data_IF_274145022636
#
_entry.id   IF_274145022636
#
_cell.length_a   1.000
_cell.length_b   1.000
_cell.length_c   1.000
_cell.angle_alpha   90.00
_cell.angle_beta   90.00
_cell.angle_gamma   90.00
#
_symmetry.space_group_name_H-M   'P 1'
#
loop_
_entity.id
_entity.type
_entity.pdbx_description
1 polymer ?
#
# COMPACT_ATOMS: atom_id res chain seq x y z
N UNK A 1 -35.36 -16.48 14.46
CA UNK A 1 -34.51 -15.28 14.20
C UNK A 1 -32.71 -16.37 12.99
N UNK A 2 -32.83 -17.71 13.02
CA UNK A 2 -32.00 -18.06 12.17
C UNK A 2 -32.68 -18.42 10.34
N UNK A 3 -33.76 -18.35 10.04
CA UNK A 3 -34.39 -18.05 8.78
C UNK A 3 -33.79 -16.65 8.41
N UNK A 4 -34.23 -15.70 9.28
CA UNK A 4 -33.73 -13.86 8.56
C UNK A 4 -32.11 -14.17 8.09
N UNK A 5 -31.39 -14.50 9.22
CA UNK A 5 -30.22 -14.93 8.64
C UNK A 5 -29.66 -15.27 7.56
N UNK A 6 -30.34 -16.45 7.06
CA UNK A 6 -29.90 -16.93 5.96
C UNK A 6 -30.44 -16.11 4.75
N UNK A 7 -31.67 -15.70 4.91
CA UNK A 7 -32.54 -14.93 3.72
C UNK A 7 -31.22 -13.69 3.56
N UNK A 8 -30.71 -12.58 4.44
CA UNK A 8 -29.75 -11.76 4.26
C UNK A 8 -28.04 -12.56 3.93
N UNK A 9 -27.89 -13.74 3.99
CA UNK A 9 -26.77 -14.08 3.84
C UNK A 9 -26.83 -14.74 2.23
N UNK A 10 -28.30 -14.97 1.71
CA UNK A 10 -28.51 -15.42 0.22
C UNK A 10 -28.42 -14.24 -0.81
N UNK A 11 -29.31 -13.00 -0.28
CA UNK A 11 -28.87 -11.86 -0.93
C UNK A 11 -27.86 -11.05 -1.05
N UNK A 12 -26.61 -11.27 -0.44
CA UNK A 12 -25.75 -10.43 -0.97
C UNK A 12 -24.68 -11.00 -1.54
N UNK A 13 -24.43 -10.15 -2.98
CA UNK A 13 -23.62 -10.46 -3.85
C UNK A 13 -22.44 -11.27 -3.73
N UNK A 14 -21.54 -10.44 -3.00
CA UNK A 14 -20.41 -11.41 -2.38
C UNK A 14 -20.26 -12.95 -2.06
N UNK A 15 -21.64 -13.53 -2.12
CA UNK A 15 -21.76 -14.76 -1.81
C UNK A 15 -22.39 -15.38 -3.12
N UNK A 16 -23.01 -14.57 -4.12
CA UNK A 16 -23.83 -15.33 -5.34
C UNK A 16 -23.77 -14.74 -6.34
N UNK A 17 -23.34 -13.64 -6.90
CA UNK A 17 -22.56 -13.30 -8.11
C UNK A 17 -21.51 -14.64 -8.31
N UNK A 18 -21.24 -14.52 -9.61
CA UNK A 18 -19.83 -15.07 -10.44
C UNK A 18 -18.76 -14.59 -9.72
N UNK A 19 -18.14 -15.25 -9.52
CA UNK A 19 -16.35 -14.85 -8.84
C UNK A 19 -15.57 -14.13 -10.18
N UNK A 20 -16.02 -14.40 -11.69
CA UNK A 20 -15.26 -13.41 -12.51
C UNK A 20 -15.23 -12.12 -12.32
N UNK A 21 -17.02 -12.10 -12.54
CA UNK A 21 -17.94 -10.44 -12.28
C UNK A 21 -17.84 -9.91 -11.44
N UNK A 22 -17.75 -10.26 -9.91
CA UNK A 22 -17.03 -9.74 -8.71
C UNK A 22 -15.48 -9.18 -8.60
N UNK A 23 -14.69 -10.03 -9.15
CA UNK A 23 -13.55 -9.38 -9.55
C UNK A 23 -13.00 -8.40 -10.01
N UNK A 24 -14.28 -8.59 -11.29
CA UNK A 24 -13.74 -7.56 -12.25
C UNK A 24 -14.15 -6.03 -11.30
N UNK A 25 -15.23 -6.37 -11.44
CA UNK A 25 -16.07 -4.85 -10.36
C UNK A 25 -15.49 -4.38 -9.15
N UNK A 26 -14.40 -5.16 -8.52
CA UNK A 26 -14.00 -4.99 -7.29
C UNK A 26 -12.13 -4.51 -7.54
N UNK A 27 -11.71 -5.21 -8.22
CA UNK A 27 -10.16 -5.48 -8.90
C UNK A 27 -10.10 -4.06 -9.72
N UNK A 28 -10.84 -3.73 -11.50
CA UNK A 28 -11.04 -2.72 -11.97
C UNK A 28 -10.73 -1.59 -11.16
N UNK A 29 -11.37 -0.94 -10.11
CA UNK A 29 -11.52 0.54 -9.29
C UNK A 29 -10.65 0.84 -8.53
N UNK A 30 -9.88 -0.49 -7.77
CA UNK A 30 -8.73 -0.80 -6.67
C UNK A 30 -7.71 -0.61 -7.30
N UNK A 31 -7.22 -1.31 -8.65
CA UNK A 31 -6.20 -1.08 -9.36
C UNK A 31 -6.29 0.48 -10.31
N UNK A 32 -6.94 1.11 -10.68
CA UNK A 32 -6.74 1.98 -11.24
C UNK A 32 -6.75 3.31 -9.70
N UNK A 33 -6.75 3.30 -8.74
CA UNK A 33 -6.65 3.90 -7.52
C UNK A 33 -5.61 3.70 -7.17
N UNK A 34 -4.95 2.98 -6.99
CA UNK A 34 -3.72 2.35 -6.61
C UNK A 34 -2.67 2.80 -7.48
N UNK A 35 -3.62 3.03 -9.28
CA UNK A 35 -2.20 3.47 -10.46
C UNK A 35 -2.25 4.97 -10.13
N UNK A 36 -3.11 5.76 -9.36
CA UNK A 36 -3.50 7.47 -9.82
C UNK A 36 -2.31 7.32 -8.31
N UNK A 37 -2.82 6.62 -7.40
CA UNK A 37 -2.06 7.20 -6.50
C UNK A 37 -0.17 6.83 -6.65
N UNK A 38 0.32 5.89 -7.08
CA UNK A 38 1.31 5.86 -7.37
C UNK A 38 2.08 7.24 -8.16
N UNK A 39 1.34 7.38 -9.48
CA UNK A 39 1.79 8.50 -10.71
C UNK A 39 1.32 10.00 -9.58
N UNK A 40 0.43 10.24 -9.17
CA UNK A 40 0.36 11.62 -7.96
C UNK A 40 1.21 11.94 -7.17
N UNK A 41 1.75 10.92 -6.94
CA UNK A 41 2.89 10.82 -6.02
C UNK A 41 4.42 11.61 -6.75
N UNK A 42 4.20 10.61 -8.07
CA UNK A 42 5.55 11.43 -8.82
C UNK A 42 5.48 12.59 -9.31
N UNK A 43 3.97 12.73 -10.07
CA UNK A 43 4.21 14.54 -10.61
C UNK A 43 3.90 15.34 -9.22
N UNK A 44 3.87 15.13 -8.15
CA UNK A 44 3.99 15.88 -6.94
C UNK A 44 5.67 16.44 -6.88
N UNK A 45 6.23 15.27 -6.78
CA UNK A 45 7.99 15.51 -6.40
C UNK A 45 8.55 16.11 -7.84
N UNK A 46 7.94 15.73 -8.89
CA UNK A 46 8.18 16.78 -10.25
C UNK A 46 7.84 18.43 -10.00
N UNK A 47 6.77 18.84 -9.21
CA UNK A 47 6.39 20.33 -9.31
C UNK A 47 7.63 20.53 -8.27
N UNK A 48 7.16 19.88 -7.06
CA UNK A 48 8.21 20.24 -5.94
C UNK A 48 9.76 20.35 -6.42
N UNK A 49 10.37 19.39 -7.16
CA UNK A 49 11.56 19.75 -7.65
C UNK A 49 11.67 20.63 -8.63
N UNK A 50 10.93 21.47 -9.57
CA UNK A 50 10.87 22.04 -10.79
C UNK A 50 10.58 23.65 -9.86
N UNK A 51 9.80 23.83 -8.86
CA UNK A 51 9.47 24.82 -8.30
C UNK A 51 10.23 25.34 -7.19
N UNK A 52 10.62 24.48 -6.26
CA UNK A 52 10.95 24.45 -5.13
C UNK A 52 12.51 24.29 -5.49
N UNK A 53 13.42 23.21 -6.15
CA UNK A 53 14.22 22.58 -6.59
C UNK A 53 14.73 21.86 -5.47
N UNK A 54 16.12 21.42 -5.23
CA UNK A 54 17.00 20.37 -4.61
C UNK A 54 16.57 20.48 -3.22
N UNK A 55 16.28 21.50 -2.80
CA UNK A 55 16.43 21.85 -1.01
C UNK A 55 14.63 21.04 -0.68
N UNK A 56 13.77 21.65 -1.83
CA UNK A 56 12.41 21.18 -1.75
C UNK A 56 12.66 19.98 -1.67
N UNK A 57 13.01 18.96 -2.61
CA UNK A 57 12.54 17.37 -3.08
C UNK A 57 13.81 17.36 -1.35
N UNK A 58 14.87 17.79 -0.21
CA UNK A 58 15.16 17.20 0.56
C UNK A 58 14.26 17.24 1.52
N UNK A 59 13.78 18.38 1.83
CA UNK A 59 12.55 18.69 2.67
C UNK A 59 11.88 17.29 2.39
N UNK A 60 10.68 17.13 1.68
CA UNK A 60 9.91 16.37 1.23
C UNK A 60 10.36 14.77 1.51
N UNK A 61 12.08 14.27 1.96
CA UNK A 61 12.87 12.82 1.61
C UNK A 61 12.62 13.15 3.90
N UNK A 62 12.95 13.99 4.11
CA UNK A 62 13.01 14.29 5.76
C UNK A 62 11.53 14.10 6.15
N UNK A 63 10.38 14.30 5.55
CA UNK A 63 9.05 14.40 5.88
C UNK A 63 8.46 13.07 5.53
N UNK A 64 9.25 11.80 4.92
CA UNK A 64 8.91 10.78 4.86
C UNK A 64 8.64 10.03 5.70
N UNK A 65 9.80 9.70 6.93
CA UNK A 65 8.86 8.88 7.71
C UNK A 65 7.37 9.13 8.75
N UNK A 66 7.35 10.58 8.33
CA UNK A 66 5.87 10.66 8.97
C UNK A 66 4.89 10.12 7.93
N UNK A 67 4.91 9.93 6.86
CA UNK A 67 4.46 9.58 5.76
C UNK A 67 4.29 8.02 6.04
N UNK A 68 5.10 7.26 6.32
CA UNK A 68 5.39 5.96 6.43
C UNK A 68 4.53 5.55 7.50
N UNK A 69 4.73 6.13 8.79
CA UNK A 69 4.13 6.22 9.98
C UNK A 69 2.41 6.17 9.61
N UNK A 70 1.79 7.04 9.31
CA UNK A 70 1.11 7.60 8.56
C UNK A 70 0.10 6.88 8.23
N UNK A 71 0.80 6.25 7.27
CA UNK A 71 0.27 4.92 5.93
C UNK A 71 -0.08 3.90 6.68
N UNK A 72 0.85 3.59 7.62
CA UNK A 72 0.87 2.32 8.78
C UNK A 72 -0.15 2.39 9.67
N UNK A 73 -0.34 3.44 10.14
CA UNK A 73 -1.97 3.48 10.82
C UNK A 73 -2.94 3.46 10.33
N UNK A 74 -3.17 3.83 8.96
CA UNK A 74 -3.93 3.84 8.06
C UNK A 74 -4.47 2.68 7.96
N UNK A 75 -3.47 1.98 7.41
CA UNK A 75 -3.53 0.52 6.96
C UNK A 75 -4.06 -0.40 8.26
N UNK A 76 -3.42 -0.04 9.42
CA UNK A 76 -3.20 -0.89 10.66
C UNK A 76 -5.07 -1.41 10.59
N UNK A 77 -5.65 0.09 10.83
CA UNK A 77 -6.81 0.32 10.66
C UNK A 77 -7.84 0.35 10.18
N UNK A 78 -7.63 0.67 9.10
CA UNK A 78 -8.44 0.56 7.71
C UNK A 78 -8.88 -1.13 7.12
N UNK A 79 -7.66 -1.92 7.34
CA UNK A 79 -7.36 -3.02 6.85
C UNK A 79 -7.82 -4.12 7.30
N UNK A 80 -7.46 -4.01 8.95
CA UNK A 80 -8.16 -4.96 9.77
C UNK A 80 -9.38 -4.50 10.57
N UNK A 81 -10.59 -3.12 10.07
CA UNK A 81 -11.47 -3.39 10.21
C UNK A 81 -12.07 -4.09 9.02
N UNK A 82 -11.86 -3.99 7.66
CA UNK A 82 -12.56 -4.04 6.71
C UNK A 82 -13.00 -5.41 6.77
N UNK A 83 -11.34 -6.06 7.14
CA UNK A 83 -10.83 -7.81 7.19
C UNK A 83 -12.10 -8.29 8.00
N UNK A 84 -11.88 -7.41 9.14
CA UNK A 84 -12.86 -8.29 10.33
C UNK A 84 -14.39 -8.45 9.90
N UNK A 85 -14.62 -6.64 9.53
CA UNK A 85 -16.04 -6.64 9.11
C UNK A 85 -16.27 -7.65 8.31
N UNK A 86 -15.78 -7.88 6.98
CA UNK A 86 -16.28 -8.86 5.62
C UNK A 86 -16.43 -10.57 6.38
N UNK A 87 -15.65 -10.85 7.50
CA UNK A 87 -15.69 -12.23 8.07
C UNK A 87 -16.57 -12.22 8.73
N UNK A 88 -17.36 -11.48 9.97
CA UNK A 88 -18.26 -10.91 10.68
C UNK A 88 -19.80 -11.19 10.05
N UNK A 89 -19.84 -10.43 8.56
CA UNK A 89 -20.83 -9.99 7.47
C UNK A 89 -21.03 -11.72 7.32
N UNK A 90 -19.99 -12.34 6.51
CA UNK A 90 -19.79 -13.78 6.10
C UNK A 90 -20.65 -14.98 6.56
N UNK A 91 -20.12 -14.72 8.60
CA UNK A 91 -20.83 -15.21 9.00
C UNK A 91 -22.33 -14.94 9.98
N UNK A 92 -23.00 -14.07 9.01
CA UNK A 92 -24.07 -13.78 9.87
C UNK A 92 -24.18 -12.82 10.85
N UNK A 93 -23.19 -12.48 11.62
CA UNK A 93 -23.02 -11.49 12.54
C UNK A 93 -23.09 -9.92 12.66
N UNK A 94 -24.12 -9.67 11.59
CA UNK A 94 -23.96 -8.20 10.97
C UNK A 94 -23.91 -7.09 12.10
N UNK A 95 -24.66 -7.04 14.16
CA UNK A 95 -24.15 -5.97 14.46
C UNK A 95 -23.01 -5.75 14.80
N UNK A 96 -22.00 -7.37 14.57
CA UNK A 96 -20.41 -7.45 15.31
C UNK A 96 -20.11 -6.60 13.96
N UNK A 97 -20.07 -7.53 12.92
CA UNK A 97 -19.49 -6.35 11.63
C UNK A 97 -19.59 -4.70 11.74
N UNK A 98 -20.61 -4.43 12.05
CA UNK A 98 -21.39 -3.12 12.07
C UNK A 98 -19.96 -2.17 13.48
N UNK A 99 -20.32 -2.79 14.50
CA UNK A 99 -19.51 -2.60 15.58
C UNK A 99 -17.80 -2.42 15.46
N UNK A 100 -17.18 -3.39 14.83
CA UNK A 100 -16.34 -3.29 14.17
C UNK A 100 -15.78 -1.83 12.91
N UNK A 101 -16.90 -2.01 12.32
CA UNK A 101 -16.83 -0.98 11.54
C UNK A 101 -16.57 -0.06 12.04
N UNK A 102 -18.02 0.85 12.76
CA UNK A 102 -17.88 1.81 13.65
C UNK A 102 -16.61 1.62 14.33
N UNK A 103 -16.09 0.97 15.02
CA UNK A 103 -14.96 1.15 16.17
C UNK A 103 -13.48 1.50 14.94
N UNK A 104 -13.33 0.93 13.68
CA UNK A 104 -12.52 1.51 12.98
C UNK A 104 -12.52 2.87 12.41
N UNK A 105 -13.32 3.25 12.32
CA UNK A 105 -14.18 4.76 11.46
C UNK A 105 -13.55 5.36 12.63
N UNK A 106 -14.20 5.20 13.91
CA UNK A 106 -13.92 6.56 14.41
C UNK A 106 -12.14 6.34 15.02
N UNK A 107 -11.83 5.24 15.13
CA UNK A 107 -10.00 4.99 15.21
C UNK A 107 -9.50 5.69 14.61
N UNK A 108 -9.94 5.44 13.14
CA UNK A 108 -8.67 6.50 12.14
C UNK A 108 -8.98 8.00 12.25
N UNK A 109 -9.87 8.03 12.72
CA UNK A 109 -9.78 9.81 13.02
C UNK A 109 -9.45 10.06 14.36
N UNK A 110 -9.41 9.95 15.52
CA UNK A 110 -8.73 9.93 16.76
C UNK A 110 -7.13 9.73 16.28
N UNK A 111 -6.44 8.49 15.68
CA UNK A 111 -5.09 8.55 15.50
C UNK A 111 -4.77 9.18 14.53
N UNK A 112 -5.31 9.69 13.52
CA UNK A 112 -5.06 10.60 12.38
C UNK A 112 -4.41 12.09 13.62
N UNK A 113 -5.70 12.27 14.37
CA UNK A 113 -5.34 13.27 15.40
C UNK A 113 -4.54 13.22 16.10
N UNK A 114 -4.24 12.35 16.77
CA UNK A 114 -3.05 12.19 17.70
C UNK A 114 -1.92 12.21 17.11
N UNK A 115 -1.33 11.73 15.69
CA UNK A 115 -0.49 11.81 14.65
C UNK A 115 0.03 13.34 14.72
N UNK A 116 -1.07 14.33 13.92
CA UNK A 116 -1.49 15.29 13.93
C UNK A 116 -0.41 16.16 14.76
N UNK A 117 -1.30 15.82 16.51
CA UNK A 117 -0.68 16.47 17.73
C UNK A 117 0.59 16.36 17.90
N UNK A 118 1.22 15.17 17.46
CA UNK A 118 2.33 14.45 18.17
C UNK A 118 3.27 14.92 17.00
N UNK A 119 2.97 14.99 15.95
CA UNK A 119 4.21 15.75 14.71
C UNK A 119 3.72 17.20 15.11
N UNK A 120 3.05 18.01 15.43
CA UNK A 120 3.33 19.44 15.61
C UNK A 120 3.88 19.56 16.91
N UNK A 121 3.11 18.90 17.90
CA UNK A 121 4.32 19.24 19.52
C UNK A 121 5.63 19.12 18.87
N UNK A 122 5.79 18.09 18.36
CA UNK A 122 7.65 17.55 18.36
C UNK A 122 7.96 18.18 16.94
N UNK A 123 7.76 18.90 16.41
CA UNK A 123 8.41 19.08 14.66
C UNK A 123 9.79 19.01 14.66
N UNK A 124 10.20 20.19 15.36
CA UNK A 124 11.74 20.18 15.37
C UNK A 124 12.69 19.54 15.92
N UNK A 125 12.42 18.38 17.12
CA UNK A 125 12.87 17.47 17.04
C UNK A 125 12.79 16.62 16.61
N UNK A 126 11.57 16.07 15.98
CA UNK A 126 11.34 14.72 14.75
C UNK A 126 12.40 15.64 13.62
N UNK A 127 12.13 16.59 12.91
CA UNK A 127 13.27 17.19 12.01
C UNK A 127 14.79 16.43 11.85
N UNK A 128 15.03 17.33 13.39
CA UNK A 128 16.49 16.67 13.49
C UNK A 128 17.15 15.42 13.63
N UNK A 129 16.14 14.31 14.14
CA UNK A 129 16.06 13.27 14.17
C UNK A 129 16.16 12.16 12.73
N UNK A 130 15.39 12.92 12.21
CA UNK A 130 15.23 12.37 10.23
C UNK A 130 16.37 13.01 9.54
N UNK A 131 17.19 13.42 10.07
CA UNK A 131 18.17 13.65 9.86
C UNK A 131 18.50 15.38 8.91
N UNK A 132 18.01 16.17 9.35
CA UNK A 132 17.55 17.53 8.67
C UNK A 132 18.60 18.75 9.02
N UNK A 133 19.29 19.22 8.09
CA UNK A 133 20.42 19.90 7.96
C UNK A 133 19.96 21.52 8.18
N UNK A 134 20.71 22.03 8.84
CA UNK A 134 20.34 23.65 8.90
C UNK A 134 19.91 24.37 7.33
N UNK A 135 20.70 23.70 6.26
CA UNK A 135 19.93 24.51 5.14
C UNK A 135 18.46 24.10 4.21
N UNK A 136 18.55 22.73 4.85
CA UNK A 136 16.50 22.04 4.73
C UNK A 136 16.08 22.21 5.61
N UNK A 137 16.03 22.55 7.09
CA UNK A 137 15.39 22.86 8.00
C UNK A 137 14.39 23.48 7.50
N UNK A 138 14.41 24.76 7.29
CA UNK A 138 12.67 26.08 7.08
C UNK A 138 12.26 25.18 6.36
N UNK A 139 12.57 24.73 5.29
CA UNK A 139 11.71 24.28 3.98
C UNK A 139 10.59 22.86 5.05
N UNK A 140 11.27 21.88 5.01
CA UNK A 140 10.51 20.78 6.25
C UNK A 140 9.83 21.65 7.39
N UNK A 141 10.19 22.19 7.87
CA UNK A 141 9.17 23.11 8.76
C UNK A 141 7.76 23.47 8.19
N UNK A 142 8.21 24.39 7.12
CA UNK A 142 6.80 24.78 6.19
C UNK A 142 6.12 23.47 6.10
N UNK A 143 6.93 22.49 5.09
CA UNK A 143 5.97 21.69 4.36
C UNK A 143 5.39 20.97 5.82
N UNK A 144 6.27 19.95 6.56
CA UNK A 144 5.41 19.21 7.79
C UNK A 144 4.60 19.79 8.78
N UNK A 145 5.03 21.04 8.70
CA UNK A 145 4.26 21.85 9.75
C UNK A 145 2.23 22.01 9.17
N UNK A 146 2.32 22.46 7.91
CA UNK A 146 1.41 22.32 7.07
C UNK A 146 0.26 20.98 6.76
N UNK A 147 1.29 20.07 6.30
CA UNK A 147 0.82 18.76 5.90
C UNK A 147 0.70 17.92 7.76
N UNK A 148 0.89 17.96 8.03
CA UNK A 148 0.24 17.79 9.63
C UNK A 148 -0.81 17.94 10.02
N UNK A 149 -1.53 19.12 9.73
CA UNK A 149 -2.64 19.46 9.70
C UNK A 149 -3.95 18.53 8.67
N UNK A 150 -3.40 18.10 7.71
CA UNK A 150 -3.68 16.99 6.74
C UNK A 150 -4.06 15.65 7.57
N UNK A 151 -3.14 15.41 8.49
CA UNK A 151 -3.03 13.86 8.81
C UNK A 151 -4.13 13.28 9.52
N UNK A 152 -4.88 14.15 9.94
CA UNK A 152 -6.58 13.44 10.18
C UNK A 152 -7.24 13.15 9.21
N UNK A 153 -7.70 13.70 8.13
CA UNK A 153 -7.67 13.11 6.90
C UNK A 153 -7.54 12.39 6.21
N UNK A 154 -5.91 12.32 6.04
CA UNK A 154 -5.32 11.58 5.40
C UNK A 154 -5.39 9.96 5.98
N UNK A 155 -4.92 10.00 6.88
CA UNK A 155 -5.81 8.42 7.70
C UNK A 155 -6.78 7.88 7.74
N UNK A 156 -7.49 8.45 7.84
CA UNK A 156 -9.43 8.39 7.32
C UNK A 156 -9.55 8.18 5.73
N UNK A 157 -8.90 8.86 5.12
CA UNK A 157 -9.37 8.37 3.58
C UNK A 157 -8.48 7.27 3.31
N UNK A 158 -7.12 7.01 3.79
CA UNK A 158 -6.36 6.26 3.45
C UNK A 158 -7.07 4.70 4.22
N UNK A 159 -7.53 4.35 5.18
CA UNK A 159 -7.86 3.36 6.11
C UNK A 159 -9.37 3.37 5.63
N UNK A 160 -10.01 4.28 5.98
CA UNK A 160 -11.83 4.30 5.53
C UNK A 160 -12.17 3.85 4.38
N UNK A 161 -10.97 4.47 3.04
CA UNK A 161 -10.79 3.11 1.80
C UNK A 161 -11.60 1.96 1.40
N UNK A 162 -10.63 0.97 2.94
CA UNK A 162 -10.78 0.03 2.84
C UNK A 162 -12.68 -0.48 3.46
N UNK A 163 -13.19 0.06 4.44
CA UNK A 163 -14.48 -0.09 4.76
C UNK A 163 -15.66 -0.14 3.88
N UNK A 164 -15.12 1.26 2.79
CA UNK A 164 -15.70 1.46 1.59
C UNK A 164 -16.31 0.40 0.38
N UNK A 165 -14.45 -0.26 0.35
CA UNK A 165 -14.70 -1.30 -0.34
C UNK A 165 -15.65 -2.50 -0.13
N UNK A 166 -15.66 -2.77 1.30
CA UNK A 166 -15.86 -3.67 2.28
C UNK A 166 -17.35 -3.56 2.15
N UNK A 167 -17.82 -2.20 2.21
CA UNK A 167 -19.35 -2.04 1.89
C UNK A 167 -19.67 -2.31 0.59
N UNK A 168 -19.04 -3.04 -0.01
CA UNK A 168 -19.73 -3.32 -1.56
C UNK A 168 -19.58 -1.91 -2.66
N UNK A 169 -18.67 -1.03 -2.22
CA UNK A 169 -18.84 0.62 -3.16
C UNK A 169 -17.19 0.92 -3.59
N UNK A 170 -17.09 -0.34 -4.34
CA UNK A 170 -15.21 -0.03 -4.72
C UNK A 170 -15.38 1.23 -5.96
N UNK A 171 -16.13 1.82 -6.74
CA UNK A 171 -16.43 2.68 -7.04
C UNK A 171 -16.39 4.03 -6.64
N UNK A 172 -16.70 3.97 -5.50
CA UNK A 172 -17.23 5.14 -4.42
C UNK A 172 -15.79 5.48 -4.41
N UNK A 173 -15.06 4.28 -3.56
CA UNK A 173 -13.84 4.23 -2.88
C UNK A 173 -12.53 4.54 -3.96
N UNK A 174 -12.81 4.14 -4.99
CA UNK A 174 -12.15 4.82 -6.39
C UNK A 174 -12.01 6.32 -6.34
N UNK A 175 -13.69 7.00 -6.50
CA UNK A 175 -13.61 8.53 -7.20
C UNK A 175 -12.85 9.05 -5.64
N UNK A 176 -13.17 8.63 -4.31
CA UNK A 176 -12.84 9.25 -3.21
C UNK A 176 -10.80 9.32 -3.46
N UNK A 177 -10.16 8.45 -4.00
CA UNK A 177 -9.01 8.73 -4.14
C UNK A 177 -8.72 9.60 -5.52
N UNK A 178 -9.64 9.34 -6.36
CA UNK A 178 -9.38 10.35 -7.54
C UNK A 178 -9.59 11.75 -7.37
N UNK A 179 -10.73 11.72 -6.80
CA UNK A 179 -10.86 13.68 -6.43
C UNK A 179 -9.69 14.00 -6.06
N UNK A 180 -9.04 13.37 -4.72
CA UNK A 180 -7.97 13.81 -3.87
C UNK A 180 -6.89 14.10 -4.50
N UNK A 181 -6.76 12.92 -5.45
CA UNK A 181 -5.28 13.38 -6.24
C UNK A 181 -5.24 14.08 -7.52
N UNK A 182 -6.38 14.51 -7.75
CA UNK A 182 -7.06 15.26 -8.83
C UNK A 182 -6.99 16.53 -8.60
N UNK A 183 -7.15 17.04 -7.28
CA UNK A 183 -6.99 17.99 -6.83
C UNK A 183 -5.99 18.77 -6.28
N UNK A 184 -5.27 17.30 -5.87
CA UNK A 184 -3.62 17.60 -5.09
C UNK A 184 -3.01 18.35 -6.77
N UNK A 185 -3.21 17.83 -7.93
CA UNK A 185 -2.36 18.05 -9.02
C UNK A 185 -2.86 19.10 -10.14
N UNK A 186 -3.92 19.18 -9.54
CA UNK A 186 -4.27 20.89 -10.09
C UNK A 186 -3.75 22.08 -9.29
N UNK A 187 -3.97 22.19 -8.03
CA UNK A 187 -3.44 23.12 -6.97
C UNK A 187 -1.77 22.79 -6.98
N UNK A 188 -1.33 21.99 -7.17
CA UNK A 188 0.36 22.23 -6.75
C UNK A 188 1.03 22.85 -8.08
N UNK A 189 0.23 23.10 -9.36
CA UNK A 189 1.53 24.22 -10.36
C UNK A 189 0.96 25.34 -9.89
N UNK A 190 -0.79 25.39 -10.01
CA UNK A 190 -1.47 27.06 -9.10
C UNK A 190 -0.58 27.71 -8.21
N UNK A 191 -0.40 27.11 -7.10
CA UNK A 191 0.40 27.07 -6.06
C UNK A 191 1.49 27.32 -5.89
N UNK A 192 2.58 26.11 -6.18
CA UNK A 192 3.81 26.81 -6.69
C UNK A 192 4.21 27.66 -7.45
N UNK A 193 3.56 27.60 -8.47
CA UNK A 193 4.28 28.63 -9.69
C UNK A 193 2.81 29.94 -9.76
N UNK A 194 2.06 29.79 -9.70
CA UNK A 194 1.65 30.77 -10.06
C UNK A 194 0.79 31.81 -8.83
N UNK A 195 1.32 31.39 -7.61
CA UNK A 195 1.09 32.08 -6.39
C UNK A 195 2.47 32.31 -5.71
N UNK A 196 3.40 31.78 -6.14
CA UNK A 196 4.92 31.69 -5.72
C UNK A 196 5.08 31.16 -4.70
N UNK A 197 3.76 30.53 -3.67
CA UNK A 197 3.96 29.74 -2.43
C UNK A 197 5.03 28.46 -2.41
N UNK A 198 5.88 28.56 -3.60
CA UNK A 198 7.11 27.50 -3.48
C UNK A 198 6.34 26.08 -2.62
N UNK A 199 7.20 25.49 -1.49
CA UNK A 199 6.90 24.62 -0.71
C UNK A 199 5.80 24.28 0.38
N UNK A 200 5.53 25.79 0.59
CA UNK A 200 3.91 25.95 1.17
C UNK A 200 3.21 25.53 0.36
N UNK A 201 3.05 25.94 -0.75
CA UNK A 201 1.76 25.84 -1.77
C UNK A 201 1.69 24.36 -2.14
N UNK A 202 2.98 23.35 -2.28
CA UNK A 202 3.02 22.31 -1.95
C UNK A 202 2.28 21.09 -1.10
N UNK A 203 2.59 21.80 -0.16
CA UNK A 203 2.12 21.57 1.12
C UNK A 203 0.56 21.67 1.43
N UNK A 204 0.00 22.75 1.08
CA UNK A 204 -1.72 23.08 1.28
C UNK A 204 -2.00 22.60 -0.05
N UNK A 205 -1.42 22.16 -1.06
CA UNK A 205 -2.43 21.28 -1.83
C UNK A 205 -2.60 20.02 -1.72
N UNK A 206 -1.26 19.36 -1.15
CA UNK A 206 -2.09 17.92 -0.09
C UNK A 206 -2.97 17.71 0.68
N UNK A 207 -2.86 18.76 1.45
CA UNK A 207 -3.77 18.94 2.43
C UNK A 207 -5.01 19.08 2.34
N UNK A 208 -5.25 20.18 0.97
CA UNK A 208 -6.54 20.34 0.65
C UNK A 208 -7.29 19.02 -0.10
N UNK A 209 -6.22 18.04 -0.92
CA UNK A 209 -6.51 17.27 -1.50
C UNK A 209 -7.00 15.79 -0.29
N UNK A 210 -6.42 15.80 0.69
CA UNK A 210 -6.58 15.09 1.50
C UNK A 210 -7.95 15.20 2.27
N UNK A 211 -8.31 16.56 2.73
CA UNK A 211 -9.15 16.82 2.92
C UNK A 211 -10.68 16.50 2.46
N UNK A 212 -10.62 16.93 1.25
CA UNK A 212 -11.61 16.20 0.58
C UNK A 212 -12.03 15.20 -0.01
N UNK A 213 -10.39 14.02 -0.42
CA UNK A 213 -11.16 12.72 0.46
C UNK A 213 -11.65 12.36 1.58
N UNK A 214 -11.28 12.81 2.33
CA UNK A 214 -11.84 12.57 3.72
C UNK A 214 -13.09 13.03 4.27
N UNK A 215 -13.33 14.43 3.61
CA UNK A 215 -14.68 14.72 3.47
C UNK A 215 -15.52 13.60 2.74
N UNK A 216 -15.77 13.11 1.46
CA UNK A 216 -16.02 12.00 0.59
C UNK A 216 -16.20 11.11 1.56
N UNK A 217 -15.01 10.07 2.54
CA UNK A 217 -15.42 9.42 3.25
C UNK A 217 -16.28 9.65 4.41
N UNK A 218 -16.51 10.96 4.90
CA UNK A 218 -17.41 10.68 6.06
C UNK A 218 -18.37 11.41 5.13
N UNK A 219 -19.04 11.87 4.34
CA UNK A 219 -20.33 11.80 3.46
C UNK A 219 -20.89 10.25 3.07
N UNK A 220 -19.76 9.78 2.17
CA UNK A 220 -19.93 7.77 2.52
C UNK A 220 -20.96 7.28 3.76
N UNK A 221 -20.29 7.69 4.82
CA UNK A 221 -20.82 6.55 5.52
C UNK A 221 -21.87 7.56 6.43
N UNK A 222 -22.19 8.67 6.28
CA UNK A 222 -23.27 9.46 6.53
C UNK A 222 -24.04 9.53 6.03
N UNK A 223 -24.30 9.22 4.56
CA UNK A 223 -25.36 8.82 3.69
C UNK A 223 -25.47 7.67 2.66
N UNK A 224 -24.34 7.35 2.02
CA UNK A 224 -24.31 6.45 0.97
C UNK A 224 -24.21 5.04 1.48
N UNK A 225 -23.64 4.57 2.92
CA UNK A 225 -23.65 3.42 3.20
C UNK A 225 -24.54 2.42 3.52
N UNK A 226 -24.06 1.11 2.95
CA UNK A 226 -25.13 0.16 3.14
C UNK A 226 -25.18 -0.62 4.01
N UNK A 227 -23.72 -0.87 4.87
CA UNK A 227 -23.75 -1.47 6.03
C UNK A 227 -25.24 -0.79 7.17
N UNK A 228 -25.41 -1.08 8.32
CA UNK A 228 -26.29 -0.53 9.30
C UNK A 228 -25.00 0.33 10.29
N UNK A 229 -25.02 1.19 11.06
CA UNK A 229 -23.74 2.33 11.43
C UNK A 229 -24.76 2.87 12.61
N UNK A 230 -24.85 2.66 13.96
CA UNK A 230 -25.34 3.42 14.86
C UNK A 230 -24.67 4.44 15.64
N UNK A 231 -25.15 5.16 15.59
CA UNK A 231 -23.91 6.11 17.16
C UNK A 231 -23.42 5.73 18.05
N UNK A 232 -23.79 4.43 18.41
CA UNK A 232 -23.59 4.03 19.53
C UNK A 232 -22.25 3.11 19.32
N UNK A 233 -21.88 2.59 18.08
CA UNK A 233 -21.22 1.92 17.15
C UNK A 233 -19.75 2.72 17.01
N UNK A 234 -19.81 3.82 16.79
CA UNK A 234 -18.73 4.45 16.65
C UNK A 234 -18.25 4.99 17.89
N UNK A 235 -18.14 4.65 19.39
CA UNK A 235 -17.69 4.85 20.48
C UNK A 235 -16.63 3.05 20.19
N UNK A 236 -15.06 3.74 20.30
CA UNK A 236 -14.07 2.49 20.52
C UNK A 236 -14.40 1.63 21.12
N UNK A 237 -14.41 0.18 21.04
CA UNK A 237 -14.57 -0.71 22.28
C UNK A 237 -13.30 -1.44 22.02
N UNK A 238 -12.69 -2.08 23.20
CA UNK A 238 -11.21 -2.39 23.42
C UNK A 238 -11.13 -3.72 22.90
N UNK A 239 -12.20 -4.51 22.79
CA UNK A 239 -12.49 -5.98 21.90
C UNK A 239 -12.40 -5.82 20.56
N UNK A 240 -13.04 -4.77 20.27
CA UNK A 240 -13.16 -4.47 18.34
C UNK A 240 -11.71 -4.32 18.03
N UNK A 241 -10.62 -3.21 18.39
CA UNK A 241 -9.75 -2.74 18.60
C UNK A 241 -8.64 -3.96 18.84
N UNK A 242 -8.61 -4.91 19.22
CA UNK A 242 -7.43 -6.11 19.46
C UNK A 242 -7.73 -6.93 18.19
N UNK A 243 -9.09 -6.91 18.21
CA UNK A 243 -9.28 -7.86 16.41
C UNK A 243 -8.87 -7.09 15.39
N UNK A 244 -9.14 -5.75 15.18
CA UNK A 244 -8.64 -4.99 14.03
C UNK A 244 -7.59 -4.86 14.31
N UNK A 245 -5.99 -4.70 14.85
CA UNK A 245 -4.89 -4.46 15.37
C UNK A 245 -4.34 -6.40 14.84
N UNK A 246 -4.94 -7.42 15.41
CA UNK A 246 -4.42 -8.37 15.02
C UNK A 246 -5.01 -8.91 13.05
N UNK A 247 -5.51 -8.50 12.90
CA UNK A 247 -5.64 -8.41 11.57
C UNK A 247 -4.36 -7.36 10.43
N UNK A 248 -4.97 -6.19 11.23
CA UNK A 248 -4.25 -5.30 10.62
C UNK A 248 -2.36 -5.13 10.55
N UNK A 249 -2.27 -5.91 11.73
CA UNK A 249 -0.44 -6.08 11.95
C UNK A 249 0.11 -6.02 10.74
N UNK A 250 -0.40 -6.87 10.07
CA UNK A 250 0.52 -7.67 9.00
C UNK A 250 0.65 -6.24 7.60
N UNK A 251 -0.43 -5.40 7.49
CA UNK A 251 0.31 -4.62 6.63
C UNK A 251 0.63 -3.84 7.18
N UNK A 252 0.38 -3.16 8.87
CA UNK A 252 1.44 -1.95 9.37
C UNK A 252 2.73 -2.40 9.42
N UNK A 253 3.60 -3.64 9.86
CA UNK A 253 4.92 -4.38 9.45
C UNK A 253 5.07 -3.91 8.45
N UNK A 254 4.58 -4.47 7.37
CA UNK A 254 4.68 -5.16 6.55
C UNK A 254 5.72 -3.25 5.34
N UNK A 255 4.56 -2.07 5.84
CA UNK A 255 5.00 -1.21 5.60
C UNK A 255 6.16 -0.62 5.99
N UNK A 256 6.65 -1.01 7.91
CA UNK A 256 7.63 -0.04 8.24
C UNK A 256 9.11 -0.99 7.79
N UNK A 257 8.65 -2.64 7.14
CA UNK A 257 9.52 -2.86 6.80
C UNK A 257 10.02 -2.85 5.34
N UNK A 258 8.98 -2.12 4.56
CA UNK A 258 9.46 -1.51 3.28
C UNK A 258 10.60 -0.60 4.00
N UNK A 259 10.15 0.68 4.17
CA UNK A 259 10.71 1.93 4.62
C UNK A 259 12.47 1.21 5.15
N UNK A 260 12.19 0.21 6.18
CA UNK A 260 14.11 -0.21 6.63
C UNK A 260 14.62 -0.89 5.79
N UNK A 261 13.54 -1.35 4.20
CA UNK A 261 14.72 -2.01 3.22
C UNK A 261 15.21 -1.06 2.47
N UNK A 262 14.73 -0.33 2.00
CA UNK A 262 15.04 0.94 1.44
C UNK A 262 16.16 1.95 2.04
N UNK A 263 16.22 2.55 3.31
CA UNK A 263 16.98 2.75 3.93
C UNK A 263 18.34 1.85 3.99
N UNK A 264 18.68 0.58 3.68
CA UNK A 264 19.66 -0.11 4.08
C UNK A 264 20.39 -0.38 2.65
N UNK A 265 18.94 -0.62 1.71
CA UNK A 265 19.69 -0.13 0.18
C UNK A 265 20.16 1.13 -0.08
N UNK A 266 19.63 1.97 0.18
CA UNK A 266 20.54 3.22 -0.04
C UNK A 266 21.66 3.17 0.31
N UNK A 267 22.18 3.26 1.49
CA UNK A 267 23.39 2.72 2.14
C UNK A 267 24.23 1.93 1.68
N UNK A 268 23.95 0.83 1.28
CA UNK A 268 24.63 -0.30 0.67
C UNK A 268 25.29 0.08 -0.60
N UNK A 269 24.31 0.74 -1.37
CA UNK A 269 24.19 1.32 -2.84
C UNK A 269 25.29 2.30 -3.05
N UNK A 270 25.65 3.78 -1.73
CA UNK A 270 25.94 4.65 -1.80
C UNK A 270 27.90 3.48 -1.51
N UNK A 271 27.68 3.00 -0.47
CA UNK A 271 28.78 2.47 0.04
C UNK A 271 29.53 1.79 -1.07
N UNK A 272 29.16 0.47 -2.00
CA UNK A 272 29.44 -0.55 -2.99
C UNK A 272 29.45 0.54 -4.52
N UNK A 273 28.67 1.13 -3.97
CA UNK A 273 28.83 1.90 -5.67
C UNK A 273 30.23 3.36 -5.43
N UNK A 274 30.23 3.72 -4.60
CA UNK A 274 31.65 4.15 -4.16
C UNK A 274 33.32 3.56 -4.34
N UNK A 275 32.80 2.12 -4.34
CA UNK A 275 34.08 1.55 -4.33
C UNK A 275 33.87 0.42 -5.71
N UNK A 276 32.86 1.19 -6.60
CA UNK A 276 32.81 0.32 -8.27
C UNK A 276 33.29 1.65 -9.12
N UNK A 277 33.33 1.20 -10.28
CA UNK A 277 33.52 1.99 -10.96
C UNK A 277 31.90 3.09 -11.60
N UNK A 278 31.31 2.80 -11.17
CA UNK A 278 30.00 3.54 -11.17
C UNK A 278 29.44 4.69 -10.05
N UNK A 279 30.72 4.89 -9.29
CA UNK A 279 30.78 5.94 -8.16
C UNK A 279 29.37 6.07 -7.66
N UNK A 280 28.99 6.72 -6.10
CA UNK A 280 27.91 6.60 -5.61
C UNK A 280 26.68 7.47 -5.96
N UNK A 281 26.53 8.28 -6.85
CA UNK A 281 25.16 8.71 -7.47
C UNK A 281 24.58 8.20 -8.41
N UNK A 282 25.36 7.04 -9.36
CA UNK A 282 24.65 6.44 -10.66
C UNK A 282 23.84 5.37 -9.92
N UNK A 283 24.31 4.27 -8.88
CA UNK A 283 23.46 3.42 -8.78
C UNK A 283 22.18 3.96 -7.57
N UNK A 284 22.76 4.89 -6.83
CA UNK A 284 21.46 5.39 -6.22
C UNK A 284 20.15 6.34 -6.94
N UNK A 285 20.73 6.56 -8.61
CA UNK A 285 19.74 7.55 -9.26
C UNK A 285 18.98 6.01 -9.73
N UNK A 286 19.72 5.34 -10.42
CA UNK A 286 19.05 3.78 -11.21
C UNK A 286 18.40 3.28 -10.11
N UNK A 287 18.34 2.81 -8.89
CA UNK A 287 17.80 2.29 -8.11
C UNK A 287 16.46 3.19 -7.51
N UNK A 288 16.54 4.45 -7.56
CA UNK A 288 15.45 5.55 -7.41
C UNK A 288 14.32 5.11 -8.75
N UNK A 289 15.05 5.10 -10.14
CA UNK A 289 13.86 4.63 -11.13
C UNK A 289 13.18 3.47 -10.72
N UNK A 290 14.09 2.38 -10.43
CA UNK A 290 13.31 0.84 -10.59
C UNK A 290 12.74 1.04 -9.69
N UNK A 291 12.88 1.81 -8.66
CA UNK A 291 11.73 1.76 -7.49
C UNK A 291 10.62 2.54 -7.77
N UNK A 292 10.43 3.26 -8.92
CA UNK A 292 9.53 4.40 -9.35
C UNK A 292 8.67 2.90 -10.45
N UNK A 293 9.46 2.27 -11.33
CA UNK A 293 9.04 1.86 -12.37
C UNK A 293 8.34 -0.12 -11.23
N UNK A 294 8.80 -0.10 -10.33
CA UNK A 294 8.12 -1.50 -9.75
C UNK A 294 7.01 -0.71 -8.38
N UNK A 295 7.19 0.51 -8.11
CA UNK A 295 5.80 0.93 -7.58
C UNK A 295 4.91 0.77 -8.30
N UNK A 296 4.64 1.38 -9.86
CA UNK A 296 3.73 0.93 -11.08
C UNK A 296 3.37 -0.37 -10.85
N UNK A 297 4.14 -1.28 -11.59
CA UNK A 297 4.04 -2.99 -11.56
C UNK A 297 3.31 -3.46 -10.15
N UNK A 298 3.64 -3.07 -9.28
CA UNK A 298 3.08 -3.20 -7.17
C UNK A 298 1.74 -2.50 -7.51
N UNK A 299 1.54 -1.42 -7.93
CA UNK A 299 0.24 -0.32 -7.42
C UNK A 299 -0.67 -1.73 -8.37
N UNK A 300 -0.66 -2.15 -9.73
CA UNK A 300 -1.46 -2.96 -10.12
C UNK A 300 -2.18 -4.28 -9.33
N UNK A 301 -0.58 -5.10 -8.75
CA UNK A 301 -0.81 -6.19 -8.39
C UNK A 301 -1.39 -5.90 -6.65
N UNK A 302 -1.06 -5.13 -5.89
CA UNK A 302 -1.78 -4.60 -4.74
C UNK A 302 -3.39 -4.62 -5.18
N UNK A 303 -3.14 -3.76 -6.18
CA UNK A 303 -4.56 -3.14 -6.35
C UNK A 303 -6.02 -4.55 -7.27
N UNK A 304 -5.53 -5.65 -7.62
CA UNK A 304 -6.37 -6.76 -7.46
C UNK A 304 -6.51 -7.41 -6.37
N UNK A 305 -5.42 -7.65 -5.34
CA UNK A 305 -5.56 -8.00 -3.93
C UNK A 305 -6.69 -7.58 -3.56
N UNK A 306 -5.82 -6.27 -3.17
CA UNK A 306 -7.48 -5.51 -2.08
C UNK A 306 -8.74 -5.63 -2.50
N UNK A 307 -8.77 -5.84 -4.26
CA UNK A 307 -9.97 -5.82 -5.18
C UNK A 307 -10.81 -7.43 -4.77
N UNK A 308 -9.79 -8.46 -4.25
CA UNK A 308 -10.25 -9.90 -3.96
C UNK A 308 -10.73 -9.78 -2.43
N UNK A 309 -10.24 -8.72 -1.64
CA UNK A 309 -10.21 -8.82 0.18
C UNK A 309 -11.80 -8.98 0.26
N UNK A 310 -12.73 -8.13 -0.06
CA UNK A 310 -13.77 -8.42 0.43
C UNK A 310 -14.82 -9.62 -0.41
N UNK A 311 -14.37 -10.31 -1.12
CA UNK A 311 -15.06 -11.67 -1.62
C UNK A 311 -14.38 -12.71 -0.54
N UNK A 312 -13.20 -13.19 -0.63
CA UNK A 312 -12.05 -13.88 0.40
C UNK A 312 -12.81 -13.80 1.84
N UNK A 313 -12.91 -12.73 2.63
CA UNK A 313 -13.39 -12.53 3.95
C UNK A 313 -15.09 -12.83 4.03
N UNK A 314 -15.56 -12.51 3.30
CA UNK A 314 -17.23 -13.06 2.97
C UNK A 314 -17.24 -14.08 3.13
N UNK A 315 -16.68 -14.56 1.68
CA UNK A 315 -17.09 -16.13 1.53
C UNK A 315 -16.42 -17.32 2.64
N UNK A 316 -15.46 -16.62 2.85
CA UNK A 316 -14.65 -17.79 4.41
C UNK A 316 -15.68 -17.41 5.23
N UNK A 317 -16.11 -16.56 6.11
CA UNK A 317 -16.96 -16.15 7.44
C UNK A 317 -17.98 -16.81 7.28
N UNK A 318 -18.63 -17.08 5.98
CA UNK A 318 -20.12 -17.55 5.25
C UNK A 318 -19.67 -18.80 5.22
N UNK A 319 -18.41 -20.01 5.38
CA UNK A 319 -18.32 -20.89 4.98
C UNK A 319 -18.03 -21.27 3.70
N UNK A 320 -18.11 -20.43 3.04
CA UNK A 320 -17.88 -21.05 1.10
C UNK A 320 -16.85 -21.19 0.65
N UNK A 321 -16.31 -22.04 0.43
CA UNK A 321 -14.72 -22.56 0.92
C UNK A 321 -14.52 -22.80 -1.15
N UNK A 322 -15.48 -23.38 -1.25
CA UNK A 322 -15.37 -23.65 -2.90
C UNK A 322 -14.97 -21.84 -3.61
N UNK A 323 -15.84 -21.32 -3.31
CA UNK A 323 -16.15 -19.89 -3.71
C UNK A 323 -14.64 -19.23 -3.50
N UNK A 324 -14.08 -19.06 -2.20
CA UNK A 324 -13.08 -18.49 -1.75
C UNK A 324 -11.76 -19.37 -2.24
N UNK A 325 -11.68 -20.41 -3.10
CA UNK A 325 -10.32 -20.90 -3.51
C UNK A 325 -10.72 -20.84 -5.21
N UNK A 326 -11.91 -20.70 -5.49
CA UNK A 326 -12.43 -20.26 -6.75
C UNK A 326 -11.62 -18.74 -7.20
N UNK A 327 -11.80 -17.68 -5.93
CA UNK A 327 -11.33 -16.20 -6.25
C UNK A 327 -10.12 -16.30 -5.99
N UNK A 328 -9.44 -17.10 -5.38
CA UNK A 328 -7.39 -17.10 -5.05
C UNK A 328 -7.53 -17.74 -6.36
N UNK A 329 -8.02 -18.37 -6.89
CA UNK A 329 -6.99 -18.95 -8.29
C UNK A 329 -7.24 -17.95 -9.69
N UNK A 330 -8.26 -16.92 -9.53
CA UNK A 330 -8.60 -16.53 -10.38
C UNK A 330 -7.47 -15.00 -10.18
N UNK A 331 -7.27 -14.57 -8.93
CA UNK A 331 -6.98 -13.39 -8.46
C UNK A 331 -5.42 -13.31 -9.05
N UNK A 332 -4.91 -15.16 -8.30
CA UNK A 332 -3.38 -15.22 -8.74
C UNK A 332 -3.19 -15.27 -10.46
N UNK A 333 -4.19 -15.79 -10.87
CA UNK A 333 -3.85 -15.92 -12.62
C UNK A 333 -3.47 -14.10 -13.36
N UNK A 334 -4.70 -14.01 -12.87
CA UNK A 334 -4.69 -12.40 -13.43
C UNK A 334 -3.28 -11.73 -13.08
N UNK A 335 -3.06 -11.50 -11.53
CA UNK A 335 -1.78 -11.11 -11.02
C UNK A 335 -0.59 -11.77 -12.24
N UNK A 336 -0.13 -12.76 -12.44
CA UNK A 336 0.53 -13.94 -12.84
C UNK A 336 0.61 -13.60 -14.51
N UNK A 337 -0.37 -13.21 -14.96
CA UNK A 337 -0.43 -12.90 -16.25
C UNK A 337 0.10 -11.38 -16.56
N UNK A 338 -0.77 -9.92 -15.88
CA UNK A 338 0.16 -9.13 -15.99
C UNK A 338 1.46 -8.96 -15.46
N UNK A 339 2.03 -9.50 -14.28
CA UNK A 339 3.44 -10.00 -13.81
C UNK A 339 3.88 -10.27 -14.90
N UNK A 340 3.99 -11.03 -15.64
CA UNK A 340 4.40 -11.72 -16.87
C UNK A 340 4.37 -10.84 -18.12
N UNK A 341 3.67 -9.82 -18.33
CA UNK A 341 3.72 -9.33 -19.32
C UNK A 341 4.08 -7.99 -18.72
N UNK A 342 4.67 -7.57 -17.61
CA UNK A 342 5.51 -6.45 -16.78
C UNK A 342 6.86 -7.02 -17.07
N UNK A 343 6.78 -8.32 -17.14
CA UNK A 343 8.68 -9.49 -16.70
C UNK A 343 8.81 -9.08 -18.39
N UNK A 344 7.94 -9.18 -19.11
CA UNK A 344 8.56 -9.11 -20.66
C UNK A 344 9.19 -7.82 -20.76
N UNK A 345 8.78 -6.53 -20.50
CA UNK A 345 8.44 -5.83 -20.75
C UNK A 345 10.04 -4.88 -20.17
N UNK A 346 10.31 -5.14 -18.53
CA UNK A 346 11.38 -5.09 -18.19
C UNK A 346 12.64 -6.07 -18.89
N UNK A 347 12.60 -7.32 -19.22
CA UNK A 347 13.67 -7.85 -19.95
C UNK A 347 14.02 -7.35 -21.60
N UNK A 348 13.20 -6.93 -22.10
CA UNK A 348 13.36 -6.89 -23.66
C UNK A 348 13.69 -4.93 -23.69
N UNK A 349 12.99 -4.61 -23.16
CA UNK A 349 12.98 -2.86 -23.63
C UNK A 349 13.31 -2.54 -22.22
N UNK A 350 14.31 -2.35 -21.74
CA UNK A 350 15.23 -1.57 -20.38
C UNK A 350 15.88 -0.59 -21.01
N UNK A 351 15.84 -0.25 -22.05
CA UNK A 351 16.52 1.60 -22.06
C UNK A 351 15.49 2.30 -22.70
N UNK A 352 14.39 1.77 -23.21
CA UNK A 352 13.43 2.77 -23.22
C UNK A 352 12.74 2.97 -21.91
N UNK A 353 12.71 1.90 -20.94
CA UNK A 353 11.69 2.18 -19.90
C UNK A 353 12.71 2.99 -18.87
N UNK A 354 13.94 3.12 -18.96
CA UNK A 354 14.86 3.77 -17.99
C UNK A 354 14.98 5.10 -18.83
N UNK A 355 15.07 5.37 -20.26
CA UNK A 355 15.02 7.02 -20.69
C UNK A 355 13.79 7.52 -20.50
N UNK A 356 12.51 6.93 -20.33
CA UNK A 356 11.16 7.78 -19.69
C UNK A 356 11.54 8.92 -18.76
N UNK A 357 12.65 8.79 -17.94
CA UNK A 357 13.20 9.09 -16.44
C UNK A 357 13.96 10.14 -16.90
N UNK A 358 14.80 9.69 -18.10
CA UNK A 358 15.74 10.97 -18.42
C UNK A 358 17.02 10.91 -18.81
N UNK A 359 17.80 11.21 -19.58
CA UNK A 359 18.72 11.21 -20.28
C UNK A 359 20.17 11.39 -19.23
N UNK A 360 20.92 10.43 -19.51
CA UNK A 360 22.40 9.58 -19.09
C UNK A 360 23.85 9.58 -19.15
N UNK A 361 24.38 9.24 -19.00
CA UNK A 361 26.02 8.75 -19.79
C UNK A 361 25.08 7.08 -20.48
N UNK A 362 26.56 6.85 -21.34
CA UNK A 362 26.19 4.92 -21.39
C UNK A 362 26.69 4.23 -20.46
N UNK A 363 27.66 5.16 -19.24
CA UNK A 363 27.96 3.67 -18.00
C UNK A 363 26.68 4.34 -17.05
N UNK A 364 26.27 5.43 -17.46
CA UNK A 364 24.77 5.45 -16.49
C UNK A 364 23.28 4.34 -16.87
N UNK A 365 23.22 4.01 -18.54
CA UNK A 365 22.35 3.30 -19.23
C UNK A 365 22.80 1.79 -18.99
N UNK A 366 23.65 1.69 -18.92
CA UNK A 366 24.55 0.07 -18.67
C UNK A 366 24.18 -0.33 -17.39
N UNK A 367 24.61 0.42 -16.08
CA UNK A 367 24.18 0.60 -15.26
C UNK A 367 22.83 -0.06 -14.71
N UNK A 368 21.78 0.94 -15.40
CA UNK A 368 20.13 0.91 -15.03
C UNK A 368 19.61 0.15 -15.59
N UNK A 369 19.96 -0.37 -16.39
CA UNK A 369 19.76 -1.57 -17.85
C UNK A 369 19.76 -2.99 -17.09
N UNK A 370 21.21 -3.10 -16.77
CA UNK A 370 21.64 -4.11 -16.16
C UNK A 370 21.01 -5.01 -14.64
N UNK A 371 20.88 -3.36 -14.22
CA UNK A 371 19.90 -3.53 -12.47
C UNK A 371 18.75 -4.03 -12.52
N UNK A 372 18.12 -3.23 -13.66
CA UNK A 372 16.81 -3.72 -14.16
C UNK A 372 16.59 -4.98 -14.42
N UNK A 373 17.12 -5.67 -15.22
CA UNK A 373 17.11 -7.12 -15.77
C UNK A 373 17.40 -7.66 -14.53
N UNK A 374 18.27 -7.81 -13.84
CA UNK A 374 18.47 -8.55 -13.00
C UNK A 374 17.72 -8.77 -11.54
N UNK A 375 17.33 -6.95 -10.98
CA UNK A 375 16.95 -7.06 -9.88
C UNK A 375 15.24 -7.38 -9.95
N UNK A 376 14.58 -7.32 -11.37
CA UNK A 376 13.23 -7.43 -11.29
C UNK A 376 13.07 -8.77 -12.41
N UNK A 377 14.33 -9.77 -12.27
CA UNK A 377 14.04 -11.16 -12.80
C UNK A 377 12.89 -12.03 -12.63
N UNK A 378 12.72 -11.95 -11.24
CA UNK A 378 10.97 -12.26 -10.66
C UNK A 378 9.89 -11.80 -10.69
N UNK A 379 9.57 -10.89 -11.68
CA UNK A 379 8.75 -9.90 -11.72
C UNK A 379 7.18 -10.91 -11.72
N UNK A 380 7.45 -11.72 -12.36
CA UNK A 380 6.08 -12.95 -13.28
C UNK A 380 5.74 -13.87 -11.74
N UNK A 381 6.56 -13.46 -10.63
CA UNK A 381 6.23 -14.46 -9.42
C UNK A 381 5.91 -13.20 -8.34
N UNK A 382 6.41 -12.15 -8.62
CA UNK A 382 6.60 -11.30 -7.04
C UNK A 382 5.31 -10.95 -6.79
N UNK A 383 4.39 -10.72 -8.07
CA UNK A 383 2.65 -10.51 -7.43
C UNK A 383 2.40 -11.45 -6.50
N UNK A 384 2.35 -12.39 -6.38
CA UNK A 384 1.85 -13.46 -5.72
C UNK A 384 2.23 -13.89 -4.15
N UNK A 385 3.72 -13.59 -3.60
CA UNK A 385 3.71 -13.27 -2.19
C UNK A 385 2.69 -12.09 -1.57
N UNK A 386 2.58 -10.51 -2.25
CA UNK A 386 1.39 -9.88 -1.26
C UNK A 386 0.08 -10.28 -1.80
N UNK A 387 -0.40 -11.08 -2.59
CA UNK A 387 -1.59 -11.44 -2.65
C UNK A 387 -1.78 -12.44 -1.60
N UNK A 388 -0.90 -13.06 -1.62
CA UNK A 388 -1.07 -14.07 -0.12
C UNK A 388 -1.20 -13.71 1.12
N UNK A 389 -0.61 -12.85 1.36
CA UNK A 389 -0.60 -11.72 2.66
C UNK A 389 -1.78 -11.09 2.98
N UNK A 390 -2.54 -10.67 1.45
CA UNK A 390 -3.79 -10.32 2.04
C UNK A 390 -4.68 -11.42 2.17
N UNK A 391 -4.79 -12.27 1.62
CA UNK A 391 -5.45 -13.64 1.32
C UNK A 391 -5.72 -14.12 2.79
N UNK A 392 -4.34 -14.38 3.52
CA UNK A 392 -4.49 -14.56 4.88
C UNK A 392 -5.12 -13.80 5.89
N UNK A 393 -4.85 -12.55 5.71
CA UNK A 393 -5.48 -11.50 6.45
C UNK A 393 -6.56 -11.61 6.36
N UNK A 394 -7.49 -11.16 4.68
CA UNK A 394 -8.81 -11.43 4.69
C UNK A 394 -9.74 -12.90 5.10
N UNK A 395 -9.05 -13.69 5.79
CA UNK A 395 -9.65 -15.08 6.13
C UNK A 395 -9.88 -15.16 7.41
N UNK A 396 -8.42 -14.41 8.08
CA UNK A 396 -8.77 -14.38 9.29
C UNK A 396 -7.35 -14.66 10.30
N UNK A 397 -6.41 -15.05 9.11
CA UNK A 397 -5.86 -15.50 9.48
C UNK A 397 -4.13 -14.92 10.27
N UNK A 398 -4.35 -13.99 10.68
CA UNK A 398 -3.60 -13.15 11.32
C UNK A 398 -1.62 -13.50 11.32
N UNK A 399 -1.09 -14.83 11.81
CA UNK A 399 -0.32 -14.83 12.03
C UNK A 399 0.31 -15.52 10.30
N UNK A 400 -0.37 -15.95 9.92
CA UNK A 400 0.40 -15.78 8.38
C UNK A 400 0.42 -14.96 7.52
N UNK A 401 -1.11 -13.99 7.98
CA UNK A 401 -0.73 -12.46 6.94
C UNK A 401 0.79 -11.89 7.63
N UNK A 402 1.24 -11.94 8.37
CA UNK A 402 2.36 -11.37 9.27
C UNK A 402 3.49 -11.84 8.89
N UNK A 403 3.71 -13.16 9.09
CA UNK A 403 4.88 -13.91 8.07
C UNK A 403 4.94 -13.83 6.62
N UNK A 404 4.06 -14.00 6.15
CA UNK A 404 4.19 -13.52 4.58
C UNK A 404 4.39 -12.08 4.24
N UNK A 405 3.68 -11.48 4.87
CA UNK A 405 4.55 -9.77 4.74
C UNK A 405 5.90 -9.69 5.46
N UNK A 406 6.51 -10.01 6.32
CA UNK A 406 8.02 -10.30 6.27
C UNK A 406 8.55 -10.86 5.63
N UNK A 407 8.22 -12.06 5.24
CA UNK A 407 9.19 -13.35 4.42
C UNK A 407 10.08 -12.42 2.96
N UNK A 408 9.28 -11.28 2.48
CA UNK A 408 10.39 -11.04 1.12
C UNK A 408 11.15 -10.10 1.84
N UNK A 409 10.93 -9.10 2.58
CA UNK A 409 11.47 -7.65 3.14
C UNK A 409 12.44 -8.08 3.68
N UNK A 410 12.52 -8.77 4.98
CA UNK A 410 13.23 -8.82 6.60
C UNK A 410 13.57 -9.71 6.37
N UNK A 411 12.69 -11.24 6.02
CA UNK A 411 13.91 -12.03 5.78
C UNK A 411 14.68 -12.77 5.38
N UNK A 412 14.38 -12.26 3.92
CA UNK A 412 15.40 -12.41 2.56
C UNK A 412 16.18 -11.33 2.27
N UNK A 413 14.99 -10.15 1.83
CA UNK A 413 15.59 -8.82 1.37
C UNK A 413 16.96 -8.35 1.73
N UNK A 414 16.54 -7.71 3.16
CA UNK A 414 17.25 -7.38 3.98
C UNK A 414 18.63 -8.12 4.55
N UNK A 415 18.63 -9.33 4.82
CA UNK A 415 19.98 -9.74 4.89
C UNK A 415 21.13 -9.96 3.75
N UNK A 416 20.41 -10.13 2.43
CA UNK A 416 20.53 -10.44 1.39
C UNK A 416 21.58 -8.85 0.86
N UNK A 417 20.57 -8.01 1.08
CA UNK A 417 21.41 -6.70 0.48
C UNK A 417 22.60 -6.31 1.00
N UNK A 418 22.96 -6.91 2.42
CA UNK A 418 23.64 -6.66 3.15
C UNK A 418 24.93 -7.29 3.19
N UNK A 419 24.87 -8.68 2.78
CA UNK A 419 25.45 -10.18 2.47
C UNK A 419 26.08 -9.89 1.40
N UNK A 420 25.58 -10.18 0.23
CA UNK A 420 25.71 -10.21 -1.37
C UNK A 420 26.82 -9.42 -1.57
N UNK A 421 27.02 -7.87 -1.19
CA UNK A 421 28.01 -7.10 -1.51
C UNK A 421 29.14 -6.99 -1.58
N UNK A 422 29.43 -7.77 0.01
CA UNK A 422 30.51 -8.60 0.83
C UNK A 422 31.21 -9.62 -0.03
N UNK A 423 30.48 -10.09 -1.26
CA UNK A 423 31.20 -11.29 -2.02
C UNK A 423 31.38 -11.03 -3.71
N UNK A 424 30.42 -9.95 -4.00
CA UNK A 424 29.53 -9.91 -5.13
C UNK A 424 30.24 -8.32 -5.88
N UNK A 425 30.62 -7.23 -4.44
CA UNK A 425 30.54 -5.60 -4.48
C UNK A 425 29.12 -5.37 -4.87
N UNK A 426 29.11 -4.51 -6.13
CA UNK A 426 27.74 -3.23 -5.87
C UNK A 426 26.86 -4.45 -6.97
N UNK A 427 26.92 -5.63 -7.31
CA UNK A 427 26.37 -6.56 -8.27
C UNK A 427 25.62 -7.11 -7.30
N UNK A 428 26.09 -7.61 -5.91
CA UNK A 428 25.72 -8.40 -5.01
C UNK A 428 23.88 -7.62 -4.88
N UNK A 429 24.15 -6.26 -4.78
CA UNK A 429 22.21 -5.77 -4.06
C UNK A 429 21.65 -6.03 -5.40
N UNK A 430 21.79 -6.05 -6.53
CA UNK A 430 20.86 -6.45 -7.88
C UNK A 430 21.32 -8.78 -7.58
N UNK A 431 21.85 -8.76 -7.01
CA UNK A 431 21.48 -10.23 -7.40
C UNK A 431 20.38 -10.63 -5.93
N UNK A 432 20.38 -10.13 -4.73
CA UNK A 432 19.59 -9.73 -3.70
C UNK A 432 17.93 -9.91 -3.94
N UNK A 433 17.55 -9.37 -5.04
CA UNK A 433 16.08 -8.81 -5.43
C UNK A 433 15.53 -10.57 -5.89
N UNK A 434 16.00 -11.18 -6.96
CA UNK A 434 15.89 -12.44 -7.57
C UNK A 434 15.66 -13.68 -6.51
N UNK A 435 16.53 -13.41 -5.45
CA UNK A 435 16.41 -14.64 -4.63
C UNK A 435 15.36 -14.53 -4.02
N UNK A 436 15.40 -13.03 -3.00
CA UNK A 436 14.81 -12.78 -2.09
C UNK A 436 12.79 -13.02 -2.53
N UNK A 437 12.47 -12.18 -3.89
CA UNK A 437 11.47 -12.49 -4.82
C UNK A 437 11.13 -14.31 -4.66
N UNK A 438 11.69 -14.59 -5.30
CA UNK A 438 12.20 -16.18 -5.19
C UNK A 438 11.46 -17.14 -4.11
N UNK A 439 12.50 -17.19 -2.89
CA UNK A 439 12.01 -17.97 -1.17
C UNK A 439 10.50 -17.18 -1.02
N UNK A 440 10.63 -16.08 -1.09
CA UNK A 440 9.09 -15.22 -0.92
C UNK A 440 8.04 -16.29 -2.08
N UNK A 441 7.97 -16.01 -2.82
CA UNK A 441 7.33 -16.97 -3.83
C UNK A 441 7.28 -18.49 -3.56
N UNK A 442 8.03 -19.05 -3.40
CA UNK A 442 7.99 -20.60 -2.86
C UNK A 442 7.18 -20.71 -1.54
N UNK A 443 7.45 -19.79 -0.37
CA UNK A 443 7.02 -19.91 0.79
C UNK A 443 5.46 -19.66 0.35
N UNK A 444 4.91 -18.64 -0.36
CA UNK A 444 3.93 -18.21 -0.78
C UNK A 444 2.72 -19.25 -1.02
N UNK A 445 3.55 -19.71 -2.01
CA UNK A 445 2.57 -21.18 -2.48
C UNK A 445 2.75 -22.37 -1.77
N UNK A 446 3.48 -22.73 -1.06
CA UNK A 446 3.52 -23.51 0.26
C UNK A 446 2.55 -23.57 0.92
N UNK A 447 2.32 -22.40 1.46
CA UNK A 447 1.44 -21.54 2.59
C UNK A 447 -0.33 -21.99 1.94
N UNK A 448 -0.26 -20.88 0.37
CA UNK A 448 -1.37 -21.03 -0.28
C UNK A 448 -1.99 -22.34 -0.36
N UNK A 449 -1.43 -23.39 -1.00
CA UNK A 449 -2.00 -24.68 -0.73
C UNK A 449 -1.77 -25.27 0.05
N UNK A 450 -1.41 -25.19 0.95
CA UNK A 450 -1.70 -25.90 2.22
C UNK A 450 -3.23 -25.71 2.79
N UNK A 451 -3.32 -24.37 2.61
CA UNK A 451 -4.42 -23.42 3.10
C UNK A 451 -5.56 -23.94 2.65
N UNK A 452 -5.41 -23.84 1.00
CA UNK A 452 -6.32 -24.48 -0.35
C UNK A 452 -7.02 -25.55 0.18
N UNK A 453 -6.22 -26.56 0.66
CA UNK A 453 -6.15 -27.93 0.89
C UNK A 453 -6.92 -28.57 2.41
N UNK A 454 -6.53 -27.65 2.70
CA UNK A 454 -7.42 -27.60 4.27
C UNK A 454 -9.08 -27.02 3.94
N UNK A 455 -9.32 -26.06 3.43
CA UNK A 455 -10.61 -25.50 2.89
C UNK A 455 -11.57 -27.07 2.10
N UNK A 456 -10.43 -27.32 1.34
CA UNK A 456 -11.06 -28.59 0.46
C UNK A 456 -11.52 -29.75 1.33
N UNK A 457 -10.50 -30.27 1.81
CA UNK A 457 -11.16 -31.25 2.73
C UNK A 457 -12.39 -30.76 3.84
N UNK A 458 -12.43 -29.19 4.64
CA UNK A 458 -13.26 -28.82 5.80
C UNK A 458 -14.65 -29.16 4.24
N UNK A 459 -15.03 -28.44 2.86
CA UNK A 459 -15.99 -28.47 2.61
C UNK A 459 -16.39 -30.14 2.19
N UNK A 460 -15.46 -31.24 2.17
CA UNK A 460 -15.93 -32.75 1.57
C UNK A 460 -16.84 -33.48 3.07
N UNK A 461 -15.98 -32.53 4.10
CA UNK A 461 -16.61 -33.33 5.46
C UNK A 461 -17.90 -32.49 6.47
N UNK A 462 -18.72 -31.04 5.26
CA UNK A 462 -20.21 -30.60 5.70
C UNK A 462 -20.55 -31.07 4.66
#
# INVERSE_FOLDING_TARGET
MKNQTNAAQAENPLGTAPVGSLITKFAIPAIISMLVSALYNIVDQIFIGQGVGMLGNAATNIAFPVTIISTAAALLLGIGSASNYNLEMGAGNEKKASSIAGTGLSTLIISGTILSVIVLLFLKPLLHFFGGTPDVMPYAIDYIGITAIGLPFYVLSTGGNHLIRADRSPTYSMACILAGAAINTILDPLFIFGFGWGIKGAAWATVIGQIVSGLLIIFYFSRLRKMYLDHSMLIPKARNLSAIFSLGMASCINQVAIAAVQIVMNNTLRHYGALSAYGSDIPIACAGIISKVNQVFMAICIGISQGSQPIWGFNYGAKKYSRVRQTYRYSVTLCTVIATIFFICFQFFPHQIVGIFGNGSDLYFHFAEKYLRIFMLMTFANGIQPMSACFFTSIGKARLGVIMSLTRQVLFLLPLIVIFPVFFGIDGVMYAGPIADTSAFVLAVVFARRELGVMKAAEQNA
#
